data_IF_789154122695
#
_entry.id   IF_789154122695
#
_cell.length_a   1.000
_cell.length_b   1.000
_cell.length_c   1.000
_cell.angle_alpha   90.00
_cell.angle_beta   90.00
_cell.angle_gamma   90.00
#
_symmetry.space_group_name_H-M   'P 1'
#
loop_
_entity.id
_entity.type
_entity.pdbx_description
1 polymer ?
#
# COMPACT_ATOMS: atom_id res chain seq x y z
N UNK A 1 -1.54 -8.20 -10.11
CA UNK A 1 -0.51 -8.46 -8.80
C UNK A 1 0.31 -9.55 -9.09
N UNK A 2 0.12 -10.83 -9.36
CA UNK A 2 1.12 -12.00 -9.32
C UNK A 2 2.14 -12.04 -10.16
N UNK A 3 1.82 -11.68 -11.42
CA UNK A 3 3.30 -11.15 -12.67
C UNK A 3 3.87 -10.75 -12.09
N UNK A 4 3.87 -9.26 -10.91
CA UNK A 4 4.54 -8.32 -10.89
C UNK A 4 5.58 -8.98 -9.81
N UNK A 5 4.79 -10.17 -8.90
CA UNK A 5 5.63 -10.40 -7.75
C UNK A 5 6.33 -11.56 -8.02
N UNK A 6 6.33 -12.21 -9.23
CA UNK A 6 7.36 -12.89 -10.00
C UNK A 6 8.83 -12.23 -9.96
N UNK A 7 8.54 -10.59 -9.72
CA UNK A 7 10.09 -9.66 -9.85
C UNK A 7 11.05 -10.10 -8.76
N UNK A 8 9.93 -10.41 -7.57
CA UNK A 8 10.57 -10.64 -6.66
C UNK A 8 11.97 -11.84 -6.17
N UNK A 9 11.66 -12.78 -7.05
CA UNK A 9 12.37 -13.53 -7.40
C UNK A 9 14.29 -13.40 -7.23
N UNK A 10 14.28 -12.02 -7.80
CA UNK A 10 15.77 -11.67 -7.72
C UNK A 10 16.03 -11.71 -6.19
N UNK A 11 14.94 -11.49 -5.50
CA UNK A 11 15.21 -11.05 -4.00
C UNK A 11 14.85 -12.11 -2.91
N UNK A 12 14.69 -13.55 -3.41
CA UNK A 12 14.49 -14.36 -2.58
C UNK A 12 14.94 -15.07 -1.62
N UNK A 13 16.41 -14.98 -1.15
CA UNK A 13 16.98 -14.77 0.14
C UNK A 13 16.68 -13.82 1.04
N UNK A 14 16.72 -13.00 0.72
CA UNK A 14 16.29 -11.56 1.44
C UNK A 14 14.54 -11.98 1.51
N UNK A 15 13.51 -12.44 0.77
CA UNK A 15 12.42 -12.42 1.54
C UNK A 15 12.09 -13.78 2.01
N UNK A 16 13.42 -15.24 1.74
CA UNK A 16 13.29 -15.92 3.60
C UNK A 16 13.46 -15.30 4.57
N UNK A 17 14.40 -14.96 4.31
CA UNK A 17 15.17 -14.13 5.65
C UNK A 17 14.02 -13.54 6.15
N UNK A 18 13.50 -12.01 5.79
CA UNK A 18 12.28 -11.62 6.53
C UNK A 18 11.32 -12.63 6.78
N UNK A 19 11.24 -13.52 6.31
CA UNK A 19 10.09 -14.84 6.71
C UNK A 19 10.70 -14.96 8.20
N UNK A 20 11.68 -15.32 8.08
CA UNK A 20 12.35 -16.27 9.61
C UNK A 20 12.42 -15.47 10.23
N UNK A 21 12.74 -14.34 10.33
CA UNK A 21 12.79 -13.06 11.24
C UNK A 21 11.75 -12.83 11.66
N UNK A 22 10.53 -12.63 10.76
CA UNK A 22 9.08 -12.28 11.03
C UNK A 22 8.38 -13.56 12.18
N UNK A 23 9.41 -14.65 12.13
CA UNK A 23 8.35 -15.61 13.08
C UNK A 23 9.71 -15.85 13.97
N UNK A 24 10.48 -15.21 14.36
CA UNK A 24 11.14 -15.47 15.41
C UNK A 24 10.73 -13.97 16.12
N UNK A 25 10.86 -12.92 15.32
CA UNK A 25 9.81 -11.35 16.50
C UNK A 25 8.76 -12.08 17.09
N UNK A 26 7.96 -13.47 15.86
CA UNK A 26 6.59 -13.23 16.40
C UNK A 26 6.31 -13.86 17.70
N UNK A 27 7.56 -14.88 17.71
CA UNK A 27 7.55 -16.12 19.14
C UNK A 27 8.35 -15.11 20.17
N UNK A 28 8.95 -14.46 19.87
CA UNK A 28 9.35 -13.77 21.16
C UNK A 28 8.97 -12.88 21.39
N UNK A 29 7.56 -12.02 20.55
CA UNK A 29 6.98 -10.95 21.05
C UNK A 29 5.21 -11.89 22.03
N UNK A 30 5.25 -13.06 21.58
CA UNK A 30 4.15 -14.15 21.79
C UNK A 30 4.96 -14.47 23.62
N UNK A 31 6.12 -14.39 24.12
CA UNK A 31 6.69 -15.15 25.11
C UNK A 31 6.88 -14.01 25.95
N UNK A 32 6.73 -12.83 25.85
CA UNK A 32 6.89 -11.60 26.61
C UNK A 32 5.92 -12.02 27.96
N UNK A 33 4.97 -11.96 27.49
CA UNK A 33 3.53 -12.18 28.76
C UNK A 33 3.80 -13.07 29.34
N UNK A 34 4.50 -13.87 28.89
CA UNK A 34 4.80 -15.42 29.80
C UNK A 34 5.58 -14.72 30.55
N UNK A 35 6.93 -14.25 30.61
CA UNK A 35 7.57 -13.57 31.41
C UNK A 35 6.89 -12.81 32.60
N UNK A 36 6.07 -11.94 32.59
CA UNK A 36 5.31 -11.03 33.20
C UNK A 36 4.48 -12.18 33.81
N UNK A 37 3.82 -13.36 33.47
CA UNK A 37 3.24 -14.29 34.22
C UNK A 37 3.96 -14.90 35.70
N UNK A 38 5.58 -15.14 35.01
CA UNK A 38 6.88 -15.90 36.26
C UNK A 38 6.89 -15.02 37.43
N UNK A 39 7.19 -13.62 36.81
CA UNK A 39 7.46 -12.82 37.54
C UNK A 39 6.33 -12.18 38.47
N UNK A 40 5.14 -12.38 38.40
CA UNK A 40 4.12 -11.94 39.14
C UNK A 40 3.95 -13.42 40.27
N UNK A 41 3.54 -14.50 39.18
CA UNK A 41 3.05 -15.27 40.24
C UNK A 41 3.76 -16.18 41.31
N UNK A 42 5.31 -16.41 40.73
CA UNK A 42 6.01 -16.73 41.29
C UNK A 42 7.39 -15.90 42.08
N UNK A 43 7.33 -14.87 41.15
CA UNK A 43 8.45 -13.64 42.16
C UNK A 43 7.37 -12.70 43.11
N UNK A 44 6.38 -12.27 43.25
CA UNK A 44 5.60 -11.37 43.99
C UNK A 44 4.48 -11.96 44.69
N UNK A 45 4.35 -12.74 44.00
CA UNK A 45 2.54 -13.51 45.04
C UNK A 45 3.21 -14.40 45.49
N UNK A 46 4.43 -15.19 45.55
CA UNK A 46 5.16 -15.98 46.38
C UNK A 46 5.44 -15.33 47.51
N UNK A 47 6.08 -14.16 47.35
CA UNK A 47 6.61 -13.59 48.58
C UNK A 47 5.61 -12.48 49.25
N UNK A 48 4.60 -12.25 48.74
CA UNK A 48 3.14 -11.80 49.61
C UNK A 48 2.94 -12.57 50.74
N UNK A 49 2.81 -14.09 49.85
CA UNK A 49 1.98 -15.68 51.02
C UNK A 49 3.37 -15.73 51.96
N UNK A 50 5.00 -15.43 51.59
CA UNK A 50 6.18 -16.14 52.72
C UNK A 50 7.21 -15.32 52.74
N UNK A 51 6.87 -14.12 53.53
CA UNK A 51 7.86 -13.02 53.36
C UNK A 51 9.02 -13.10 53.75
N UNK A 52 9.41 -14.31 54.19
CA UNK A 52 10.91 -14.98 54.37
C UNK A 52 11.17 -15.46 53.15
N UNK A 53 10.37 -15.95 51.96
CA UNK A 53 11.14 -15.95 50.86
C UNK A 53 10.88 -15.63 49.54
N UNK A 54 11.34 -13.87 50.03
CA UNK A 54 11.39 -12.95 48.68
C UNK A 54 12.52 -13.20 47.58
N UNK A 55 12.12 -13.71 46.79
CA UNK A 55 12.93 -14.00 45.44
C UNK A 55 13.41 -12.71 44.56
N UNK A 56 13.88 -11.57 45.43
CA UNK A 56 14.29 -10.35 44.30
C UNK A 56 15.57 -11.42 43.31
N UNK A 57 16.54 -12.00 43.49
CA UNK A 57 16.90 -12.43 42.40
C UNK A 57 16.27 -13.21 41.40
N UNK A 58 15.28 -13.72 41.67
CA UNK A 58 14.57 -14.30 40.45
C UNK A 58 13.85 -13.55 39.68
N UNK A 59 13.24 -12.53 40.39
CA UNK A 59 12.61 -11.33 39.71
C UNK A 59 13.38 -10.76 38.68
N UNK A 60 14.58 -10.25 39.44
CA UNK A 60 15.79 -9.80 38.26
C UNK A 60 16.25 -10.89 37.09
N UNK A 61 16.27 -12.12 37.65
CA UNK A 61 16.83 -13.10 35.74
C UNK A 61 15.83 -13.44 35.20
N UNK A 62 14.28 -13.03 35.76
CA UNK A 62 13.56 -13.16 34.70
C UNK A 62 12.95 -12.08 34.29
N UNK A 63 13.16 -11.10 34.01
CA UNK A 63 13.14 -9.52 33.80
C UNK A 63 14.54 -9.22 33.20
N UNK A 64 15.39 -9.69 33.54
CA UNK A 64 16.70 -10.08 32.36
C UNK A 64 16.48 -10.63 30.95
N UNK A 65 16.11 -12.08 31.40
CA UNK A 65 15.49 -12.87 30.25
C UNK A 65 14.60 -11.91 29.40
N UNK A 66 13.40 -11.04 30.20
CA UNK A 66 12.53 -10.73 29.50
C UNK A 66 13.21 -9.34 28.64
N UNK A 67 13.99 -8.91 28.91
CA UNK A 67 14.63 -7.71 28.22
C UNK A 67 15.83 -8.62 27.18
N UNK A 68 16.27 -9.49 27.61
CA UNK A 68 16.95 -10.03 26.47
C UNK A 68 16.00 -10.59 24.94
N UNK A 69 14.50 -11.25 25.27
CA UNK A 69 13.75 -11.40 24.43
C UNK A 69 13.07 -10.01 23.63
N UNK A 70 12.85 -9.25 24.25
CA UNK A 70 12.15 -7.88 23.67
C UNK A 70 13.48 -6.95 22.90
N UNK A 71 15.07 -7.18 23.55
CA UNK A 71 15.69 -6.76 22.31
C UNK A 71 16.14 -7.55 21.12
N UNK A 72 15.69 -8.88 21.31
CA UNK A 72 15.59 -9.62 20.16
C UNK A 72 14.85 -9.43 19.24
N UNK A 73 13.41 -9.16 19.86
CA UNK A 73 11.87 -8.93 18.97
C UNK A 73 12.44 -7.60 18.41
N UNK A 74 13.03 -6.28 19.07
CA UNK A 74 13.20 -4.99 18.47
C UNK A 74 14.52 -5.17 17.32
N UNK A 75 15.85 -6.01 17.80
CA UNK A 75 16.36 -6.11 16.43
C UNK A 75 15.99 -7.18 15.39
N UNK A 76 15.19 -8.23 15.10
CA UNK A 76 14.55 -8.23 14.08
C UNK A 76 13.44 -7.56 13.12
N UNK A 77 12.69 -7.05 14.37
CA UNK A 77 12.12 -5.66 13.81
C UNK A 77 12.72 -4.96 12.83
N UNK A 78 13.70 -4.15 13.60
CA UNK A 78 14.16 -3.43 12.94
C UNK A 78 14.82 -3.88 11.16
N UNK A 79 15.80 -4.89 11.42
CA UNK A 79 16.42 -5.94 10.48
C UNK A 79 15.12 -6.14 9.34
N UNK A 80 13.75 -6.68 9.97
CA UNK A 80 12.63 -6.82 8.57
C UNK A 80 12.16 -5.84 8.65
N UNK A 81 12.35 -4.42 8.98
CA UNK A 81 12.15 -3.24 8.47
C UNK A 81 12.78 -2.72 7.49
N UNK A 82 14.19 -2.76 7.49
CA UNK A 82 15.48 -2.45 6.85
C UNK A 82 15.05 -3.43 5.34
N UNK A 83 15.22 -4.77 5.29
CA UNK A 83 15.63 -5.39 4.40
C UNK A 83 14.08 -5.90 3.48
N UNK A 84 12.90 -5.76 4.17
CA UNK A 84 10.85 -5.31 3.09
C UNK A 84 11.19 -3.78 2.82
N UNK A 85 11.66 -2.62 2.79
CA UNK A 85 11.87 -1.37 2.20
C UNK A 85 13.21 -1.68 0.97
N UNK A 86 14.31 -2.59 1.17
CA UNK A 86 15.29 -2.96 0.45
C UNK A 86 14.69 -3.67 -0.70
N UNK A 87 13.98 -4.67 -0.43
CA UNK A 87 12.96 -5.21 -1.49
C UNK A 87 11.92 -4.98 -1.91
N UNK A 88 11.28 -3.83 -1.58
CA UNK A 88 10.26 -2.98 -2.27
C UNK A 88 11.05 -1.77 -2.88
N UNK A 89 12.33 -1.43 -2.85
CA UNK A 89 13.01 -0.35 -3.46
C UNK A 89 13.40 -1.19 -4.76
N UNK A 90 14.15 -2.08 -4.13
CA UNK A 90 14.80 -3.19 -5.72
C UNK A 90 13.61 -3.31 -6.74
N UNK A 91 12.42 -3.75 -6.50
CA UNK A 91 11.22 -4.21 -7.36
C UNK A 91 10.71 -2.48 -8.05
N UNK A 92 10.91 -1.57 -7.26
CA UNK A 92 10.27 -0.09 -7.80
C UNK A 92 11.82 -0.67 -8.70
N UNK A 93 12.60 -0.22 -8.75
CA UNK A 93 13.74 0.35 -9.86
C UNK A 93 13.37 -0.61 -10.56
N UNK A 94 13.37 -2.29 -10.66
CA UNK A 94 12.96 -3.32 -11.71
C UNK A 94 12.12 -2.65 -12.73
N UNK A 95 10.45 -2.40 -12.01
CA UNK A 95 9.83 -1.94 -12.70
C UNK A 95 10.36 -0.61 -13.34
N UNK A 96 10.68 0.75 -13.10
CA UNK A 96 10.80 1.64 -13.61
C UNK A 96 11.61 1.79 -14.80
N UNK A 97 12.70 0.59 -14.25
CA UNK A 97 13.41 0.20 -16.11
C UNK A 97 12.80 -0.53 -16.71
N UNK A 98 12.10 -1.73 -16.18
CA UNK A 98 11.19 -2.14 -17.04
C UNK A 98 10.13 -1.61 -18.15
N UNK A 99 9.31 -0.47 -17.51
CA UNK A 99 8.20 0.22 -17.95
C UNK A 99 9.05 1.67 -19.07
N UNK A 100 10.56 2.05 -18.56
CA UNK A 100 11.31 2.92 -19.21
C UNK A 100 11.59 2.04 -20.67
N UNK A 101 12.33 1.29 -20.61
CA UNK A 101 12.58 0.70 -21.67
C UNK A 101 11.19 0.45 -22.66
N UNK A 102 10.42 -0.66 -22.49
CA UNK A 102 8.81 -0.81 -23.47
C UNK A 102 8.61 0.95 -23.40
N UNK A 103 8.26 1.95 -22.92
CA UNK A 103 8.28 2.82 -23.46
C UNK A 103 9.02 3.75 -24.47
N UNK A 104 10.36 3.34 -24.80
CA UNK A 104 11.15 3.86 -25.35
C UNK A 104 11.17 3.32 -26.54
N UNK A 105 10.57 2.30 -26.54
CA UNK A 105 10.31 0.82 -27.86
C UNK A 105 8.85 1.39 -28.79
N UNK A 106 8.10 2.37 -27.86
CA UNK A 106 6.81 2.26 -28.14
C UNK A 106 7.14 3.26 -30.01
N UNK A 107 5.97 3.23 -30.85
CA UNK A 107 5.88 4.13 -31.85
C UNK A 107 4.67 5.28 -31.57
N UNK A 108 4.97 5.98 -32.52
CA UNK A 108 3.88 7.04 -32.47
C UNK A 108 2.37 6.36 -31.60
N UNK A 109 1.44 5.66 -32.50
CA UNK A 109 0.11 5.08 -32.35
C UNK A 109 0.06 4.35 -30.60
N UNK A 110 1.24 3.71 -30.02
CA UNK A 110 0.90 3.67 -28.36
C UNK A 110 1.11 4.74 -27.66
N UNK A 111 1.83 6.02 -27.74
CA UNK A 111 2.06 7.05 -27.63
C UNK A 111 0.53 7.74 -27.45
N UNK A 112 -0.78 7.91 -28.74
CA UNK A 112 -1.61 8.48 -28.56
C UNK A 112 -2.80 7.54 -28.32
N UNK A 113 -2.81 6.29 -27.36
CA UNK A 113 -3.48 5.38 -26.85
C UNK A 113 -3.05 5.43 -25.29
N UNK A 114 -1.67 5.82 -24.87
CA UNK A 114 -1.54 6.17 -23.23
C UNK A 114 -1.26 7.83 -23.43
N UNK A 115 -1.57 8.60 -23.08
CA UNK A 115 -1.54 9.63 -23.00
C UNK A 115 -0.05 10.06 -21.86
N UNK A 116 0.58 11.16 -22.13
CA UNK A 116 1.62 10.91 -21.67
C UNK A 116 1.82 11.05 -20.25
N UNK A 117 0.58 11.92 -19.55
CA UNK A 117 0.50 12.30 -18.15
C UNK A 117 -0.17 10.83 -17.83
N UNK A 118 -0.51 9.83 -18.12
CA UNK A 118 -0.95 8.13 -17.99
C UNK A 118 0.14 7.56 -18.10
N UNK A 119 1.15 7.98 -18.85
CA UNK A 119 3.13 7.16 -18.74
C UNK A 119 4.04 7.31 -17.49
N UNK A 120 3.74 8.83 -17.24
CA UNK A 120 4.49 9.50 -16.32
C UNK A 120 3.81 9.15 -15.18
N UNK A 121 2.45 9.12 -14.54
CA UNK A 121 2.03 8.48 -13.51
C UNK A 121 2.19 7.12 -13.02
N UNK A 122 1.83 6.05 -14.38
CA UNK A 122 2.50 4.54 -14.21
C UNK A 122 3.75 4.68 -14.05
N UNK A 123 4.79 5.35 -14.48
CA UNK A 123 6.36 4.73 -13.73
C UNK A 123 6.69 5.29 -12.90
N UNK A 124 5.50 6.82 -12.01
CA UNK A 124 6.01 7.20 -10.90
C UNK A 124 5.43 6.65 -9.58
N UNK A 125 3.69 7.62 -9.77
CA UNK A 125 3.09 6.95 -8.40
C UNK A 125 2.56 5.27 -8.34
N UNK A 126 2.28 4.71 -9.44
CA UNK A 126 1.59 3.88 -9.52
C UNK A 126 2.87 2.77 -8.81
N UNK A 127 3.92 2.88 -9.21
CA UNK A 127 5.45 2.00 -8.99
C UNK A 127 5.06 2.05 -7.63
N UNK A 128 5.22 3.50 -6.82
CA UNK A 128 5.65 3.59 -5.87
C UNK A 128 4.69 2.90 -5.14
N UNK A 129 3.20 3.22 -5.47
CA UNK A 129 2.23 2.33 -4.66
C UNK A 129 2.16 1.03 -4.61
N UNK A 130 2.82 -0.03 -5.44
CA UNK A 130 3.12 -1.31 -5.44
C UNK A 130 4.43 -1.28 -4.39
N UNK A 131 5.64 -0.17 -4.41
CA UNK A 131 6.68 -0.55 -3.71
C UNK A 131 6.19 -0.30 -2.01
N UNK A 132 5.10 0.51 -2.02
CA UNK A 132 4.62 0.29 -0.32
C UNK A 132 4.03 -0.36 -0.07
N UNK A 133 3.52 -1.23 -0.95
CA UNK A 133 2.76 -2.40 -0.50
C UNK A 133 2.91 -3.42 -0.36
N UNK A 134 4.55 -4.17 -1.08
CA UNK A 134 5.41 -5.21 -0.74
C UNK A 134 5.95 -5.12 0.37
N UNK A 135 6.39 -3.62 0.37
CA UNK A 135 7.15 -3.01 2.23
C UNK A 135 6.47 -3.58 3.04
N UNK A 136 4.75 -3.32 3.23
CA UNK A 136 4.09 -3.39 4.01
C UNK A 136 4.33 -5.16 4.25
N UNK A 137 3.55 -5.66 3.41
CA UNK A 137 3.31 -7.07 2.84
C UNK A 137 3.88 -7.71 3.77
N UNK A 138 5.04 -8.24 3.75
CA UNK A 138 5.49 -9.06 4.97
C UNK A 138 4.73 -9.37 5.92
N UNK A 139 4.59 -7.89 6.58
CA UNK A 139 4.67 -7.58 8.33
C UNK A 139 2.92 -8.22 8.10
N UNK A 140 2.37 -7.81 7.30
CA UNK A 140 0.66 -8.09 7.42
C UNK A 140 0.35 -9.68 7.20
N UNK A 141 1.54 -10.37 6.52
CA UNK A 141 0.53 -11.47 5.54
C UNK A 141 1.46 -12.46 6.70
N UNK A 142 2.59 -12.12 7.10
CA UNK A 142 3.14 -13.36 7.88
C UNK A 142 3.15 -13.17 9.38
N UNK A 143 3.36 -12.10 9.67
CA UNK A 143 3.71 -11.63 11.10
C UNK A 143 2.48 -11.59 11.76
N UNK A 144 1.24 -11.03 11.37
CA UNK A 144 0.06 -10.66 11.98
C UNK A 144 -0.80 -12.17 11.88
N UNK A 145 -0.86 -13.00 11.02
CA UNK A 145 -1.39 -14.39 11.38
C UNK A 145 -0.86 -15.01 11.99
N UNK A 146 0.64 -15.07 12.57
CA UNK A 146 1.65 -15.61 13.48
C UNK A 146 0.52 -15.23 14.62
N UNK A 147 1.08 -13.56 15.18
CA UNK A 147 0.90 -13.16 16.35
C UNK A 147 -0.88 -13.38 16.70
N UNK A 148 -1.94 -13.09 16.07
CA UNK A 148 -3.45 -13.66 16.09
C UNK A 148 -3.20 -15.17 16.40
N UNK A 149 -2.63 -16.24 15.44
CA UNK A 149 -3.29 -17.15 15.70
C UNK A 149 -2.40 -17.91 17.02
N UNK A 150 -0.93 -17.44 16.90
CA UNK A 150 -0.39 -17.76 18.25
C UNK A 150 -0.78 -17.13 19.24
N UNK A 151 -0.86 -16.39 19.73
CA UNK A 151 -1.87 -15.62 20.51
C UNK A 151 -3.16 -16.02 21.06
N UNK A 152 -4.05 -17.20 20.14
CA UNK A 152 -5.20 -17.67 20.45
C UNK A 152 -4.67 -18.56 21.13
N UNK A 153 -3.46 -19.67 20.58
CA UNK A 153 -3.09 -20.97 20.90
C UNK A 153 -2.86 -20.65 22.29
N UNK A 154 -2.05 -19.45 22.64
CA UNK A 154 -1.43 -19.81 24.09
C UNK A 154 -2.77 -19.44 24.88
N UNK A 155 -3.50 -18.56 24.79
CA UNK A 155 -4.88 -18.10 25.48
C UNK A 155 -5.82 -19.67 25.48
N UNK A 156 -5.59 -20.40 25.10
CA UNK A 156 -6.36 -21.69 24.87
C UNK A 156 -5.18 -22.43 25.68
N UNK A 157 -4.20 -22.52 25.21
CA UNK A 157 -3.16 -23.13 26.67
C UNK A 157 -3.16 -23.14 28.27
N UNK A 158 -3.78 -22.04 28.11
CA UNK A 158 -3.68 -21.54 29.89
C UNK A 158 -4.80 -22.35 30.07
N UNK A 159 -4.36 -23.75 31.22
CA UNK A 159 -5.17 -24.63 31.65
C UNK A 159 -7.01 -24.09 32.17
N UNK A 160 -7.33 -24.60 31.53
CA UNK A 160 -9.23 -23.93 32.04
C UNK A 160 -9.51 -22.85 32.22
N UNK A 161 -9.71 -21.96 30.75
CA UNK A 161 -10.00 -20.86 30.64
C UNK A 161 -11.19 -20.18 30.82
N UNK A 162 -11.85 -19.41 31.70
CA UNK A 162 -13.00 -19.41 31.84
C UNK A 162 -13.13 -17.82 30.68
N UNK A 163 -12.25 -17.62 30.09
CA UNK A 163 -12.02 -15.86 30.16
C UNK A 163 -11.84 -15.95 28.48
N UNK A 164 -11.68 -17.35 27.92
CA UNK A 164 -11.53 -17.18 26.16
C UNK A 164 -12.48 -16.71 25.79
N UNK A 165 -13.69 -16.54 25.99
CA UNK A 165 -15.28 -15.84 25.44
C UNK A 165 -14.76 -14.29 24.94
N UNK A 166 -13.88 -14.09 26.05
CA UNK A 166 -13.81 -12.63 26.03
C UNK A 166 -12.98 -12.03 24.98
N UNK A 167 -12.28 -12.75 24.54
CA UNK A 167 -11.58 -12.45 22.73
C UNK A 167 -12.16 -12.12 21.75
N UNK A 168 -13.73 -13.38 21.56
CA UNK A 168 -14.60 -13.37 21.16
C UNK A 168 -15.11 -11.94 21.08
N UNK A 169 -15.37 -11.67 22.39
CA UNK A 169 -16.51 -10.22 22.51
C UNK A 169 -15.64 -8.74 22.07
N UNK A 170 -14.12 -9.18 22.46
CA UNK A 170 -13.10 -7.69 21.78
C UNK A 170 -13.12 -8.04 20.78
N UNK A 171 -13.07 -8.77 19.84
CA UNK A 171 -12.72 -8.92 17.93
C UNK A 171 -14.40 -8.95 17.25
N UNK A 172 -15.22 -8.83 18.24
CA UNK A 172 -16.38 -8.41 17.92
C UNK A 172 -16.71 -7.26 18.22
N UNK A 173 -16.56 -6.44 19.22
CA UNK A 173 -16.87 -5.28 19.09
C UNK A 173 -15.52 -4.43 18.57
N UNK A 174 -14.66 -4.75 17.94
CA UNK A 174 -13.96 -4.07 17.10
C UNK A 174 -13.87 -4.32 15.56
N UNK A 175 -14.80 -5.42 15.70
CA UNK A 175 -15.33 -5.44 14.41
C UNK A 175 -16.34 -4.57 13.71
N UNK A 176 -17.35 -4.69 14.96
CA UNK A 176 -18.51 -3.38 14.88
C UNK A 176 -17.89 -1.94 14.56
N UNK A 177 -16.87 -1.61 15.38
CA UNK A 177 -17.30 -0.44 15.09
C UNK A 177 -16.26 -0.28 13.52
N UNK A 178 -15.04 -1.22 13.45
CA UNK A 178 -14.93 -1.01 11.88
C UNK A 178 -15.87 -1.39 11.13
N UNK A 179 -17.21 -1.93 10.72
CA UNK A 179 -18.12 -1.78 10.25
C UNK A 179 -18.88 -0.71 10.32
N UNK A 180 -18.84 -0.08 11.42
CA UNK A 180 -20.01 1.15 11.65
C UNK A 180 -19.25 2.18 11.13
N UNK A 181 -17.67 2.59 11.15
CA UNK A 181 -16.99 3.39 10.48
C UNK A 181 -17.35 3.55 9.15
N UNK A 182 -17.11 2.13 8.65
CA UNK A 182 -16.84 1.66 6.90
C UNK A 182 -18.65 2.06 6.35
N UNK A 183 -19.69 1.85 6.88
CA UNK A 183 -20.58 2.05 6.63
C UNK A 183 -21.36 3.91 6.65
N UNK A 184 -20.57 4.45 7.70
CA UNK A 184 -20.68 6.07 7.76
C UNK A 184 -20.03 6.28 6.99
N UNK A 185 -18.57 6.42 6.64
CA UNK A 185 -17.98 6.86 6.34
C UNK A 185 -17.42 6.81 4.73
N UNK A 186 -18.04 5.76 3.86
CA UNK A 186 -17.82 5.45 2.51
C UNK A 186 -18.35 6.28 1.82
N UNK A 187 -20.07 6.66 1.79
CA UNK A 187 -20.73 7.13 1.25
C UNK A 187 -20.34 8.89 1.56
N UNK A 188 -19.53 9.23 2.28
CA UNK A 188 -18.82 10.73 2.36
C UNK A 188 -17.82 10.06 1.66
N UNK A 189 -16.87 9.84 1.66
CA UNK A 189 -15.82 9.61 0.92
C UNK A 189 -16.22 9.45 -0.45
N UNK A 190 -17.09 9.02 -0.98
CA UNK A 190 -17.81 9.02 -2.46
C UNK A 190 -18.18 10.35 -2.93
N UNK A 191 -18.77 10.87 -1.86
CA UNK A 191 -19.29 12.43 -1.66
C UNK A 191 -18.25 13.18 -1.74
N UNK A 192 -17.04 12.99 -1.11
CA UNK A 192 -16.13 14.15 -1.22
C UNK A 192 -15.30 14.23 -2.63
N UNK A 193 -15.21 13.13 -3.49
CA UNK A 193 -14.73 12.97 -5.05
C UNK A 193 -15.19 13.84 -6.02
N UNK A 194 -16.84 14.00 -5.63
CA UNK A 194 -17.57 14.64 -6.47
C UNK A 194 -17.51 16.06 -6.09
N UNK A 195 -17.43 16.56 -4.70
CA UNK A 195 -17.20 17.83 -4.23
C UNK A 195 -15.97 18.13 -5.18
N UNK A 196 -14.65 17.49 -4.63
CA UNK A 196 -13.14 17.60 -5.19
C UNK A 196 -13.23 18.36 -6.61
N UNK A 197 -14.20 17.82 -7.69
CA UNK A 197 -14.15 17.87 -9.02
C UNK A 197 -15.03 18.90 -9.69
N UNK A 198 -16.24 18.81 -8.39
CA UNK A 198 -17.19 20.61 -8.46
C UNK A 198 -16.08 21.70 -8.35
N UNK A 199 -15.09 21.73 -7.16
CA UNK A 199 -14.56 22.89 -6.91
C UNK A 199 -13.60 22.97 -8.26
N UNK A 200 -12.88 21.97 -8.81
CA UNK A 200 -11.77 22.01 -9.46
C UNK A 200 -12.59 22.71 -10.91
N UNK A 201 -13.91 22.34 -11.24
CA UNK A 201 -14.54 22.75 -12.15
C UNK A 201 -14.65 24.34 -12.03
N UNK A 202 -15.18 24.92 -10.90
CA UNK A 202 -15.22 25.92 -10.61
C UNK A 202 -14.38 26.42 -10.71
N UNK A 203 -13.14 26.28 -10.37
CA UNK A 203 -11.36 26.98 -10.29
C UNK A 203 -10.92 27.21 -11.77
N UNK A 204 -11.03 26.27 -12.34
CA UNK A 204 -10.87 25.97 -14.09
C UNK A 204 -11.81 27.44 -14.75
N UNK A 205 -12.99 27.35 -14.34
CA UNK A 205 -14.08 28.35 -15.73
C UNK A 205 -13.66 29.55 -14.48
N UNK A 206 -13.43 29.61 -13.59
CA UNK A 206 -12.50 31.14 -13.32
C UNK A 206 -11.12 31.70 -13.59
N UNK A 207 -10.63 30.85 -13.97
CA UNK A 207 -9.17 30.74 -14.14
C UNK A 207 -9.27 31.14 -15.50
N UNK A 208 -10.03 30.25 -16.76
CA UNK A 208 -10.17 30.16 -17.92
C UNK A 208 -11.13 31.79 -18.29
N UNK A 209 -12.04 32.08 -17.36
CA UNK A 209 -12.80 33.29 -17.63
C UNK A 209 -12.14 34.15 -17.21
N UNK A 210 -11.37 34.87 -16.48
CA UNK A 210 -10.53 36.07 -15.84
C UNK A 210 -10.56 36.98 -16.54
N UNK A 211 -10.50 37.44 -17.94
CA UNK A 211 -11.03 38.28 -18.74
C UNK A 211 -12.39 38.88 -18.88
N UNK A 212 -13.28 37.75 -18.72
CA UNK A 212 -14.28 38.27 -18.86
C UNK A 212 -14.83 38.78 -17.57
N UNK A 213 -14.66 37.88 -16.56
CA UNK A 213 -15.03 38.41 -15.49
C UNK A 213 -14.45 39.69 -14.87
N UNK A 214 -13.77 40.26 -15.18
CA UNK A 214 -12.98 41.82 -15.27
C UNK A 214 -13.84 43.01 -15.90
N UNK A 215 -13.57 42.29 -17.22
CA UNK A 215 -14.47 42.87 -17.91
C UNK A 215 -15.88 43.27 -17.76
N UNK A 216 -16.68 42.47 -16.40
CA UNK A 216 -18.31 42.87 -16.18
C UNK A 216 -17.90 42.89 -14.61
N UNK A 217 -17.09 43.16 -14.19
CA UNK A 217 -16.96 43.60 -12.58
C UNK A 217 -17.80 42.89 -12.14
N UNK A 218 -17.41 41.33 -12.26
CA UNK A 218 -18.35 40.47 -11.30
C UNK A 218 -17.43 39.12 -10.64
N UNK A 219 -16.35 39.55 -10.00
CA UNK A 219 -15.32 38.94 -9.36
C UNK A 219 -16.21 38.25 -7.68
N UNK A 220 -16.80 39.64 -7.42
CA UNK A 220 -17.50 39.11 -5.82
C UNK A 220 -18.20 37.56 -5.74
N UNK A 221 -19.24 37.63 -7.49
CA UNK A 221 -20.26 36.54 -7.95
C UNK A 221 -19.20 35.61 -7.75
N UNK A 222 -18.22 35.57 -8.34
CA UNK A 222 -17.83 33.99 -8.51
C UNK A 222 -17.21 33.89 -7.77
N UNK A 223 -16.37 34.83 -6.78
CA UNK A 223 -15.57 34.46 -5.45
C UNK A 223 -16.56 34.11 -4.46
N UNK A 224 -17.88 34.51 -4.52
CA UNK A 224 -18.81 33.59 -3.67
C UNK A 224 -19.67 32.20 -4.20
N UNK A 225 -19.50 31.85 -5.48
CA UNK A 225 -19.87 30.96 -6.02
C UNK A 225 -18.62 29.86 -5.70
N UNK A 226 -17.25 30.44 -6.11
CA UNK A 226 -15.63 29.39 -5.30
C UNK A 226 -16.18 29.20 -3.94
N UNK A 227 -16.34 30.19 -2.99
CA UNK A 227 -16.52 29.77 -1.69
C UNK A 227 -18.01 28.59 -0.95
N UNK A 228 -18.86 29.17 -1.86
CA UNK A 228 -19.72 27.93 -1.82
C UNK A 228 -19.66 26.58 -1.78
N UNK A 229 -18.40 26.48 -2.93
CA UNK A 229 -18.04 25.46 -3.60
C UNK A 229 -16.80 24.79 -2.19
N UNK A 230 -16.10 25.62 -1.80
CA UNK A 230 -15.04 25.16 -1.14
C UNK A 230 -15.30 24.56 0.35
N UNK A 231 -16.96 25.75 0.92
CA UNK A 231 -17.22 25.43 2.15
C UNK A 231 -18.02 24.26 2.08
N UNK A 232 -19.08 23.71 0.80
CA UNK A 232 -19.34 22.33 0.88
C UNK A 232 -18.07 21.39 0.61
N UNK A 233 -16.93 21.31 0.33
CA UNK A 233 -16.08 20.40 0.25
C UNK A 233 -15.67 20.64 1.58
N UNK A 234 -15.25 21.48 2.52
CA UNK A 234 -14.79 21.34 3.36
C UNK A 234 -15.57 20.60 4.50
N UNK A 235 -17.00 21.37 4.62
CA UNK A 235 -17.74 20.59 5.73
C UNK A 235 -18.01 19.02 5.44
N UNK A 236 -17.71 18.62 4.27
CA UNK A 236 -17.72 17.14 4.15
C UNK A 236 -16.21 15.94 4.30
N UNK A 237 -15.67 16.93 4.04
CA UNK A 237 -14.14 16.69 4.75
C UNK A 237 -13.89 16.96 6.04
N UNK A 238 -14.28 17.98 6.85
CA UNK A 238 -14.19 17.72 8.47
C UNK A 238 -15.40 16.87 8.92
N UNK A 239 -16.03 16.51 8.60
CA UNK A 239 -17.18 15.10 8.59
C UNK A 239 -16.06 13.89 8.63
N UNK A 240 -15.47 13.34 7.52
CA UNK A 240 -14.64 12.56 7.24
C UNK A 240 -13.74 12.70 8.26
N UNK A 241 -12.64 13.29 8.20
CA UNK A 241 -12.20 13.64 9.16
C UNK A 241 -12.51 13.00 10.60
N UNK A 242 -13.46 13.62 11.08
CA UNK A 242 -13.47 13.84 12.59
C UNK A 242 -14.16 12.25 12.75
N UNK A 243 -14.85 11.43 11.92
CA UNK A 243 -15.48 10.39 11.88
C UNK A 243 -14.07 9.05 12.34
N UNK A 244 -13.38 9.26 11.42
CA UNK A 244 -11.81 8.81 11.39
C UNK A 244 -11.15 9.25 12.38
N UNK A 245 -11.00 10.43 13.06
CA UNK A 245 -10.10 10.44 14.46
C UNK A 245 -10.68 10.10 15.77
N UNK A 246 -12.53 9.81 15.61
CA UNK A 246 -12.76 9.29 16.39
C UNK A 246 -12.67 7.69 16.77
N UNK A 247 -11.96 7.02 15.77
CA UNK A 247 -11.68 5.74 15.37
C UNK A 247 -11.03 5.56 16.73
N UNK A 248 -9.60 5.99 16.75
CA UNK A 248 -8.54 5.54 17.72
C UNK A 248 -9.14 5.74 19.38
N UNK A 249 -10.28 6.74 19.79
CA UNK A 249 -10.44 6.61 21.36
C UNK A 249 -11.73 5.56 21.49
N UNK A 250 -12.05 5.71 20.18
CA UNK A 250 -13.36 4.28 20.30
C UNK A 250 -12.75 3.07 20.59
N UNK A 251 -11.55 2.73 19.73
CA UNK A 251 -10.65 1.30 19.62
C UNK A 251 -9.88 1.55 21.22
N UNK A 252 -9.62 2.88 21.68
CA UNK A 252 -9.24 2.74 22.79
C UNK A 252 -9.85 2.54 24.22
N UNK A 253 -11.89 2.98 23.94
CA UNK A 253 -12.32 2.74 25.10
C UNK A 253 -12.85 1.19 24.69
N UNK A 254 -12.43 0.66 24.14
CA UNK A 254 -13.37 -0.82 23.43
C UNK A 254 -11.68 -1.98 24.37
N UNK A 255 -10.77 -1.18 24.15
CA UNK A 255 -9.39 -2.15 24.46
C UNK A 255 -9.95 -1.76 26.20
N UNK A 256 -10.02 -0.33 26.83
CA UNK A 256 -10.19 -0.41 28.27
C UNK A 256 -11.28 -1.04 28.94
N UNK A 257 -12.26 -1.00 28.13
CA UNK A 257 -13.53 -2.08 28.77
C UNK A 257 -13.27 -3.55 29.09
N UNK A 258 -12.59 -3.67 27.92
CA UNK A 258 -12.38 -5.33 27.02
C UNK A 258 -10.93 -5.44 28.70
N UNK A 259 -10.75 -5.13 29.11
CA UNK A 259 -9.18 -5.65 30.21
C UNK A 259 -10.26 -4.98 31.40
N UNK A 260 -11.20 -4.17 31.43
CA UNK A 260 -11.96 -4.43 32.70
C UNK A 260 -12.83 -5.26 33.44
N UNK A 261 -13.14 -6.00 31.93
CA UNK A 261 -13.59 -7.14 32.03
C UNK A 261 -13.21 -8.42 32.03
N UNK A 262 -11.83 -8.04 31.81
CA UNK A 262 -10.80 -9.51 31.80
C UNK A 262 -10.46 -9.49 33.22
N UNK A 263 -10.05 -8.32 34.05
CA UNK A 263 -9.67 -8.14 35.35
C UNK A 263 -11.21 -8.26 36.37
N UNK A 264 -11.98 -8.18 35.86
CA UNK A 264 -13.45 -8.86 36.90
C UNK A 264 -13.54 -10.04 36.84
N UNK A 265 -14.08 -10.95 35.37
CA UNK A 265 -13.84 -11.77 35.58
C UNK A 265 -12.50 -13.08 35.99
N UNK A 266 -11.63 -12.57 35.73
CA UNK A 266 -10.09 -13.32 36.25
C UNK A 266 -10.46 -12.66 37.65
N UNK A 267 -10.62 -11.59 38.78
CA UNK A 267 -10.98 -11.49 40.18
C UNK A 267 -11.21 -13.11 40.76
N UNK A 268 -12.96 -13.15 40.02
CA UNK A 268 -13.64 -14.34 40.56
C UNK A 268 -12.91 -15.66 40.29
N UNK A 269 -12.20 -15.70 39.23
CA UNK A 269 -11.46 -16.71 39.08
C UNK A 269 -10.88 -17.48 39.92
N UNK A 270 -9.60 -16.01 39.94
CA UNK A 270 -8.45 -16.06 41.05
C UNK A 270 -8.97 -16.50 42.89
N UNK A 271 -10.04 -15.96 43.16
CA UNK A 271 -10.60 -16.40 44.60
C UNK A 271 -11.32 -17.54 44.74
N UNK A 272 -11.09 -18.60 43.42
CA UNK A 272 -11.40 -19.79 43.50
C UNK A 272 -10.22 -21.26 42.91
N UNK A 273 -9.54 -19.69 42.82
CA UNK A 273 -7.40 -20.88 42.73
C UNK A 273 -7.72 -21.68 41.40
N UNK A 274 -8.72 -21.24 40.24
CA UNK A 274 -8.66 -21.75 39.33
C UNK A 274 -7.05 -20.83 38.03
N UNK A 275 -7.24 -19.55 38.37
CA UNK A 275 -5.47 -18.93 37.94
C UNK A 275 -5.10 -17.94 38.64
N UNK A 276 -4.10 -17.22 38.13
CA UNK A 276 -3.29 -16.77 39.06
C UNK A 276 -3.33 -15.28 38.86
N UNK A 277 -2.60 -14.17 39.42
CA UNK A 277 -2.93 -12.85 38.69
C UNK A 277 -1.91 -12.40 37.85
N UNK A 278 -0.64 -13.50 37.79
CA UNK A 278 -0.36 -13.01 36.72
C UNK A 278 -0.88 -13.18 35.39
N UNK A 279 -1.55 -14.34 35.12
CA UNK A 279 -2.38 -14.90 34.36
C UNK A 279 -3.30 -13.83 33.77
N UNK A 280 -3.97 -12.81 34.34
CA UNK A 280 -5.22 -11.83 34.36
C UNK A 280 -4.43 -11.07 33.37
N UNK A 281 -2.90 -10.48 34.03
CA UNK A 281 -1.92 -9.69 32.82
C UNK A 281 -1.65 -10.05 31.46
N UNK A 282 -1.07 -11.58 31.61
CA UNK A 282 -0.94 -12.29 30.07
C UNK A 282 -2.00 -12.44 29.06
N UNK A 283 -3.39 -12.31 29.68
CA UNK A 283 -4.46 -12.43 29.12
C UNK A 283 -4.77 -11.25 28.45
N UNK A 284 -4.63 -10.62 29.00
CA UNK A 284 -4.77 -8.48 28.75
C UNK A 284 -3.70 -8.08 27.92
N UNK A 285 -2.41 -9.27 27.62
CA UNK A 285 -1.45 -8.20 26.82
C UNK A 285 -1.67 -9.57 25.19
N UNK A 286 -2.11 -10.61 25.44
CA UNK A 286 -2.71 -11.68 24.48
C UNK A 286 -4.21 -10.83 23.79
N UNK A 287 -4.60 -10.66 24.37
CA UNK A 287 -6.01 -10.27 23.36
C UNK A 287 -5.82 -8.48 23.15
N UNK A 288 -4.48 -7.72 23.65
CA UNK A 288 -4.02 -6.78 22.68
C UNK A 288 -3.23 -6.94 21.29
N UNK A 289 -2.76 -8.11 21.63
CA UNK A 289 -1.69 -8.42 20.29
C UNK A 289 -2.75 -9.33 19.26
N UNK A 290 -4.06 -9.98 19.68
CA UNK A 290 -4.26 -10.71 18.74
C UNK A 290 -5.58 -9.44 18.19
N UNK A 291 -5.76 -8.27 19.20
CA UNK A 291 -6.80 -7.19 18.01
C UNK A 291 -6.24 -6.00 17.30
N UNK A 292 -4.74 -6.16 18.14
CA UNK A 292 -3.42 -5.20 16.82
C UNK A 292 -3.21 -6.54 15.45
N UNK A 293 -3.49 -7.56 15.38
CA UNK A 293 -2.97 -8.62 14.56
C UNK A 293 -4.42 -8.48 13.41
N UNK A 294 -5.60 -8.71 14.29
CA UNK A 294 -6.85 -8.19 13.43
C UNK A 294 -7.04 -7.15 12.78
N UNK A 295 -6.85 -5.86 13.58
CA UNK A 295 -6.42 -4.67 12.72
C UNK A 295 -5.65 -4.45 11.70
N UNK A 296 -4.66 -4.76 11.80
CA UNK A 296 -3.07 -4.83 10.73
C UNK A 296 -3.72 -5.73 9.58
N UNK A 297 -4.49 -7.05 9.66
CA UNK A 297 -4.69 -7.57 8.80
C UNK A 297 -6.12 -6.83 7.87
N UNK A 298 -7.03 -5.87 8.47
CA UNK A 298 -8.06 -5.32 8.58
C UNK A 298 -7.54 -4.36 7.11
N UNK A 299 -6.70 -3.75 7.44
CA UNK A 299 -5.92 -2.46 6.56
C UNK A 299 -4.91 -2.47 5.37
N UNK A 300 -5.19 -4.26 5.34
CA UNK A 300 -4.27 -4.84 3.96
C UNK A 300 -5.75 -5.03 2.80
N UNK A 301 -6.80 -5.27 3.38
CA UNK A 301 -8.14 -5.58 2.56
C UNK A 301 -8.27 -3.70 1.89
N UNK A 302 -7.96 -2.42 1.99
CA UNK A 302 -7.93 -1.18 1.84
C UNK A 302 -6.70 -0.79 0.91
N UNK A 303 -5.56 -1.29 1.41
CA UNK A 303 -4.59 -1.30 0.49
C UNK A 303 -4.35 -2.14 -0.89
N UNK A 304 -4.83 -3.46 -0.50
CA UNK A 304 -4.43 -4.47 -1.44
C UNK A 304 -5.36 -3.85 -2.86
N UNK A 305 -6.52 -3.67 -2.81
CA UNK A 305 -7.41 -2.93 -4.11
C UNK A 305 -6.63 -2.10 -5.28
N UNK A 306 -5.99 -1.26 -4.40
CA UNK A 306 -5.20 0.41 -4.89
C UNK A 306 -4.05 -0.46 -5.77
N UNK A 307 -3.44 -0.99 -4.66
CA UNK A 307 -2.27 -1.73 -5.52
C UNK A 307 -2.32 -2.52 -6.93
N UNK A 308 -3.75 -3.46 -6.78
CA UNK A 308 -3.90 -4.11 -7.54
C UNK A 308 -4.41 -3.56 -8.96
N UNK A 309 -5.08 -2.15 -8.75
CA UNK A 309 -5.24 -1.41 -9.59
C UNK A 309 -4.09 -0.50 -10.58
N UNK A 310 -2.89 -0.38 -9.16
CA UNK A 310 -1.68 0.47 -9.92
C UNK A 310 -1.48 -0.80 -10.96
N UNK A 311 -1.06 -2.47 -10.24
CA UNK A 311 -0.88 -3.37 -11.17
C UNK A 311 -1.02 -3.61 -12.44
N UNK A 312 -2.46 -3.49 -12.26
CA UNK A 312 -3.18 -4.13 -13.90
C UNK A 312 -2.95 -2.55 -14.67
N UNK A 313 -2.67 -1.05 -14.50
CA UNK A 313 -2.44 -0.10 -15.35
C UNK A 313 -0.40 -0.27 -15.63
N UNK A 314 0.09 -0.76 -15.07
CA UNK A 314 0.97 -1.20 -15.10
C UNK A 314 1.35 -2.43 -16.15
N UNK A 315 0.88 -3.57 -15.97
CA UNK A 315 0.88 -4.36 -16.26
C UNK A 315 0.07 -4.06 -18.03
N UNK A 316 -1.14 -3.44 -18.40
CA UNK A 316 -1.23 -2.80 -19.74
C UNK A 316 -0.16 -2.19 -20.54
N UNK A 317 0.72 -1.46 -19.98
CA UNK A 317 2.17 -1.02 -20.19
C UNK A 317 2.70 -1.96 -21.03
N UNK A 318 3.67 -3.02 -19.59
CA UNK A 318 4.40 -3.85 -20.07
C UNK A 318 3.79 -5.29 -21.27
N UNK A 319 2.29 -5.40 -21.12
CA UNK A 319 2.06 -6.41 -22.60
C UNK A 319 1.66 -5.67 -23.43
N UNK A 320 1.67 -4.86 -23.33
CA UNK A 320 1.41 -3.91 -24.73
C UNK A 320 2.22 -4.40 -25.95
N UNK A 321 2.27 -4.51 -27.14
CA UNK A 321 3.02 -5.06 -28.31
C UNK A 321 3.40 -3.67 -28.67
N UNK A 322 4.48 -3.26 -29.43
CA UNK A 322 5.00 -2.39 -30.39
C UNK A 322 4.17 -2.74 -31.63
N UNK A 323 4.01 -1.94 -32.73
CA UNK A 323 2.84 -1.85 -33.65
C UNK A 323 4.44 -2.40 -34.24
N UNK A 324 5.56 -1.39 -34.22
CA UNK A 324 6.39 -1.58 -35.59
C UNK A 324 7.72 -2.45 -34.46
N UNK A 325 7.47 -4.05 -35.18
CA UNK A 325 8.85 -4.48 -34.96
C UNK A 325 9.90 -4.74 -35.93
N UNK A 326 11.46 -5.16 -35.75
CA UNK A 326 12.30 -5.10 -36.30
C UNK A 326 11.60 -6.81 -37.19
N UNK A 327 12.10 -6.62 -38.59
CA UNK A 327 11.86 -7.96 -39.47
C UNK A 327 12.76 -9.13 -38.81
N UNK A 328 12.38 -10.30 -38.76
CA UNK A 328 13.02 -11.72 -38.14
C UNK A 328 14.48 -11.84 -39.11
N UNK A 329 14.63 -11.26 -40.20
CA UNK A 329 15.53 -11.40 -41.04
C UNK A 329 16.26 -10.10 -41.43
N UNK A 330 16.66 -9.17 -40.66
CA UNK A 330 17.43 -7.98 -41.01
C UNK A 330 18.19 -8.20 -41.74
N UNK A 331 18.34 -6.85 -42.86
CA UNK A 331 19.29 -7.02 -43.86
C UNK A 331 20.71 -5.99 -43.56
N UNK A 332 21.62 -6.29 -43.22
CA UNK A 332 22.46 -5.79 -43.35
C UNK A 332 23.31 -3.89 -44.21
N UNK A 333 23.25 -3.15 -43.95
CA UNK A 333 23.54 -1.64 -44.50
C UNK A 333 24.56 -2.37 -45.91
N UNK A 334 24.03 -1.72 -46.89
CA UNK A 334 25.49 -2.05 -48.22
C UNK A 334 26.27 -0.88 -47.93
N UNK A 335 27.40 -0.85 -47.31
CA UNK A 335 28.35 0.37 -47.20
C UNK A 335 28.97 1.02 -48.16
N UNK A 336 28.41 0.35 -49.69
CA UNK A 336 28.91 1.23 -50.89
C UNK A 336 27.34 2.11 -51.17
N UNK A 337 26.60 2.01 -50.67
CA UNK A 337 25.44 2.67 -50.80
C UNK A 337 25.32 3.95 -49.64
N UNK A 338 25.88 4.07 -48.77
CA UNK A 338 25.94 4.84 -47.50
C UNK A 338 24.97 6.25 -47.73
N UNK A 339 24.45 6.52 -47.13
CA UNK A 339 23.70 8.24 -47.16
C UNK A 339 22.73 7.85 -48.47
N UNK A 340 22.25 7.03 -49.61
CA UNK A 340 21.56 7.17 -50.21
C UNK A 340 20.27 6.58 -49.45
N UNK A 341 19.41 7.13 -49.59
CA UNK A 341 17.66 7.28 -49.52
C UNK A 341 17.17 7.19 -50.68
N UNK A 342 16.09 5.67 -51.15
CA UNK A 342 15.21 5.67 -51.95
C UNK A 342 14.13 5.23 -51.34
N UNK A 343 12.85 5.81 -52.37
CA UNK A 343 11.95 5.80 -52.00
C UNK A 343 11.72 5.42 -53.58
N UNK A 344 10.65 3.60 -53.84
CA UNK A 344 10.28 3.32 -54.77
C UNK A 344 9.08 2.76 -54.39
N UNK A 345 7.86 3.48 -55.39
CA UNK A 345 6.50 3.23 -55.16
C UNK A 345 5.95 2.58 -53.48
N UNK A 346 6.22 3.45 -52.41
CA UNK A 346 5.91 4.04 -51.39
C UNK A 346 4.52 4.24 -51.24
N UNK A 347 3.62 3.43 -50.91
CA UNK A 347 2.03 3.88 -50.47
C UNK A 347 2.39 3.48 -49.05
N UNK A 348 1.83 4.30 -47.89
CA UNK A 348 1.43 4.31 -46.53
C UNK A 348 0.34 5.33 -46.41
N UNK A 349 -0.51 4.34 -45.20
CA UNK A 349 -1.40 4.54 -44.32
C UNK A 349 -1.24 4.24 -43.22
N UNK A 350 -2.07 5.23 -42.33
CA UNK A 350 -2.39 5.39 -41.06
C UNK A 350 -3.00 4.45 -40.42
N UNK A 351 -2.75 2.92 -39.71
CA UNK A 351 -4.20 2.27 -38.94
C UNK A 351 -5.24 2.69 -38.59
N UNK A 352 -5.71 3.83 -38.35
CA UNK A 352 -6.55 4.31 -38.01
C UNK A 352 -7.31 5.42 -39.45
N UNK A 353 -6.96 4.98 -40.60
CA UNK A 353 -7.31 5.88 -41.67
C UNK A 353 -7.79 4.74 -42.49
N UNK A 354 -9.22 5.30 -42.70
CA UNK A 354 -10.20 4.67 -44.21
C UNK A 354 -9.26 4.35 -45.45
N UNK A 355 -8.25 5.46 -45.63
CA UNK A 355 -7.38 5.77 -47.34
C UNK A 355 -6.02 5.98 -47.10
N UNK A 356 -5.07 5.31 -48.06
CA UNK A 356 -3.35 5.60 -47.78
C UNK A 356 -3.64 7.30 -47.88
N UNK A 357 -2.88 7.81 -46.91
CA UNK A 357 -2.48 9.51 -46.71
C UNK A 357 -0.96 9.66 -48.06
N UNK A 358 -0.51 8.97 -48.04
CA UNK A 358 0.69 8.65 -49.60
C UNK A 358 0.66 7.52 -50.00
N UNK A 359 0.58 7.66 -51.20
CA UNK A 359 0.53 6.75 -52.58
C UNK A 359 1.75 7.21 -53.80
N UNK A 360 2.20 6.00 -53.96
CA UNK A 360 3.01 5.89 -55.40
C UNK A 360 4.37 6.62 -54.90
N UNK A 361 4.51 6.88 -53.82
CA UNK A 361 5.83 8.15 -53.69
C UNK A 361 7.57 7.21 -54.13
N UNK A 362 8.05 7.84 -54.91
CA UNK A 362 8.66 7.99 -55.79
C UNK A 362 10.57 9.11 -56.01
N UNK A 363 11.17 8.72 -54.91
CA UNK A 363 12.18 9.60 -55.32
C UNK A 363 13.79 9.10 -54.41
N UNK A 364 14.63 9.43 -55.30
CA UNK A 364 16.00 9.08 -54.82
C UNK A 364 17.03 10.92 -54.06
N UNK A 365 17.28 10.40 -52.58
CA UNK A 365 17.96 11.27 -52.03
C UNK A 365 19.33 10.93 -51.75
N UNK A 366 20.51 11.72 -52.22
CA UNK A 366 22.24 11.48 -52.54
C UNK A 366 22.79 12.02 -51.70
N UNK A 367 24.00 11.05 -51.33
CA UNK A 367 24.63 12.13 -50.14
C UNK A 367 25.23 13.06 -50.98
N UNK A 368 25.23 14.60 -49.71
CA UNK A 368 25.89 15.66 -49.93
C UNK A 368 25.03 16.79 -51.07
N UNK A 369 23.75 15.90 -51.19
CA UNK A 369 22.81 16.74 -51.64
C UNK A 369 21.50 17.16 -50.98
N UNK A 370 20.79 18.48 -51.18
CA UNK A 370 19.75 19.17 -50.08
C UNK A 370 18.47 18.32 -51.15
N UNK A 371 17.73 17.57 -50.67
CA UNK A 371 16.71 17.10 -51.32
C UNK A 371 15.56 17.97 -50.26
N UNK A 372 14.74 19.00 -50.97
CA UNK A 372 13.83 19.49 -50.51
C UNK A 372 12.50 19.33 -50.75
N UNK A 373 11.26 18.57 -50.18
CA UNK A 373 10.21 18.23 -50.15
C UNK A 373 9.01 19.36 -50.11
N UNK A 374 8.26 20.16 -50.91
CA UNK A 374 7.88 21.42 -51.12
C UNK A 374 6.00 20.59 -51.24
N UNK A 375 5.31 21.31 -50.87
CA UNK A 375 3.95 21.49 -51.09
C UNK A 375 2.85 22.38 -50.12
N UNK A 376 1.81 22.03 -50.18
CA UNK A 376 0.50 22.95 -48.97
C UNK A 376 0.52 22.12 -47.58
N UNK A 377 0.02 23.08 -46.79
CA UNK A 377 -0.50 22.48 -45.40
C UNK A 377 -1.27 21.28 -45.47
N UNK A 378 -0.94 20.54 -44.88
CA UNK A 378 -1.75 18.64 -44.64
C UNK A 378 -1.41 18.25 -46.24
N UNK A 379 -0.49 17.84 -47.09
CA UNK A 379 -0.10 16.86 -47.96
C UNK A 379 0.91 16.20 -47.47
N UNK A 380 1.04 15.88 -46.18
CA UNK A 380 1.67 13.98 -46.32
C UNK A 380 3.44 14.80 -45.76
N UNK A 381 3.80 16.28 -46.21
CA UNK A 381 5.04 16.32 -45.71
C UNK A 381 6.17 15.82 -44.58
N UNK A 382 5.38 15.81 -43.27
CA UNK A 382 5.66 15.52 -42.27
C UNK A 382 5.58 13.66 -42.13
N UNK A 383 4.40 13.17 -42.36
CA UNK A 383 4.89 12.04 -42.38
C UNK A 383 5.69 11.03 -43.35
#
# INVERSE_FOLDING_TARGET
MLKILKNLKQSWLAVVIIIILLAIQAYADLALPDYITRIVNNGITEAIVDPNNYQSQYIWIEGLKMLAVAAVSMACGITVMFLSSRVGAKLGKALREKIFKKILGFSISEFKEFSTASLITRSTNDIQQIQNVVSMMFRVIVYAPIIGIGGLFKVIALKQNPMAWIIGVALGAVLLIVLLLFVVAMPKFKKMQELVDKLNLVSREMLTGIPVIRAFNTEKKEEARFEKANKNLMRNFMFVNNAMNLMMPFLMLVMNLVSLLIIWVGAKNVDINAIQVGDIMAFIQYTMQIVMAFLMISMLSIMLPRASVSAKRINEVLDRENSIKDPENPKHFDESKKGIVEFKNVTFQYPDADEPLLCDINFTAEPGKTTAIIGSTGSGKST
#
